data_IF_082037102807
#
_entry.id   IF_082037102807
#
_cell.length_a   1.000
_cell.length_b   1.000
_cell.length_c   1.000
_cell.angle_alpha   90.00
_cell.angle_beta   90.00
_cell.angle_gamma   90.00
#
_symmetry.space_group_name_H-M   'P 1'
#
loop_
_entity.id
_entity.type
_entity.pdbx_description
1 polymer ?
#
# COMPACT_ATOMS: atom_id res chain seq x y z
N UNK A 1 4.03 -19.65 10.51
CA UNK A 1 3.35 -21.13 9.88
C UNK A 1 4.30 -22.34 9.56
N UNK A 2 4.74 -21.89 8.16
CA UNK A 2 6.06 -22.63 7.76
C UNK A 2 6.79 -23.46 8.63
N UNK A 3 7.78 -22.63 9.57
CA UNK A 3 8.48 -23.33 10.29
C UNK A 3 8.24 -23.97 11.57
N UNK A 4 7.07 -23.89 11.64
CA UNK A 4 6.36 -24.62 12.92
C UNK A 4 6.03 -26.00 12.35
N UNK A 5 5.45 -26.32 11.34
CA UNK A 5 4.89 -27.51 10.62
C UNK A 5 3.19 -27.50 10.82
N UNK A 6 2.67 -26.46 11.11
CA UNK A 6 1.23 -26.58 11.31
C UNK A 6 0.46 -25.33 11.34
N UNK A 7 0.81 -24.94 9.84
CA UNK A 7 0.14 -24.33 8.49
C UNK A 7 -1.30 -24.99 8.84
N UNK A 8 -1.84 -23.55 8.52
CA UNK A 8 -3.50 -23.81 8.08
C UNK A 8 -3.92 -23.27 7.00
N UNK A 9 -2.73 -22.01 6.38
CA UNK A 9 -3.44 -21.46 5.37
C UNK A 9 -2.31 -22.24 4.19
N UNK A 10 -3.16 -22.23 2.74
CA UNK A 10 -2.38 -22.53 2.19
C UNK A 10 -1.89 -21.40 0.80
N UNK A 11 -2.93 -20.01 0.88
CA UNK A 11 -2.52 -19.28 -0.06
C UNK A 11 -1.93 -17.78 0.93
N UNK A 12 -1.50 -17.54 0.27
CA UNK A 12 -0.70 -15.74 0.95
C UNK A 12 -0.70 -14.77 -0.36
N UNK A 13 -1.64 -13.55 0.63
CA UNK A 13 -1.36 -12.45 -0.08
C UNK A 13 -1.06 -11.83 0.67
N UNK A 14 1.01 -11.44 -0.14
CA UNK A 14 1.41 -10.31 0.59
C UNK A 14 2.10 -8.89 -0.40
N UNK A 15 2.11 -8.31 -0.50
CA UNK A 15 3.13 -7.18 -1.16
C UNK A 15 4.57 -7.70 -1.61
N UNK A 16 4.56 -7.75 -3.12
CA UNK A 16 5.28 -8.46 -4.20
C UNK A 16 7.33 -8.30 -3.67
N UNK A 17 7.21 -7.26 -2.42
CA UNK A 17 8.63 -7.72 -1.89
C UNK A 17 8.81 -8.55 -0.98
N UNK A 18 7.85 -8.72 -0.10
CA UNK A 18 7.86 -9.58 1.48
C UNK A 18 7.25 -11.45 0.63
N UNK A 19 6.92 -11.27 -0.52
CA UNK A 19 7.31 -12.64 -1.58
C UNK A 19 8.92 -12.72 -1.76
N UNK A 20 9.56 -11.77 -3.00
CA UNK A 20 10.58 -12.15 -2.87
C UNK A 20 11.52 -12.50 -1.50
N UNK A 21 11.23 -12.03 -0.38
CA UNK A 21 11.79 -12.16 0.98
C UNK A 21 11.74 -13.70 0.99
N UNK A 22 10.51 -13.87 1.28
CA UNK A 22 10.04 -15.27 1.59
C UNK A 22 10.41 -16.19 0.82
N UNK A 23 10.85 -15.76 -0.81
CA UNK A 23 11.31 -17.06 -1.51
C UNK A 23 12.65 -17.39 -1.60
N UNK A 24 13.36 -16.10 -0.73
CA UNK A 24 14.83 -16.27 -0.32
C UNK A 24 14.84 -16.78 0.54
N UNK A 25 13.87 -16.99 2.04
CA UNK A 25 13.81 -17.69 3.31
C UNK A 25 13.53 -19.54 3.09
N UNK A 26 13.04 -19.37 1.47
CA UNK A 26 12.24 -20.84 1.44
C UNK A 26 11.04 -21.49 1.82
N UNK A 27 10.26 -20.07 2.05
CA UNK A 27 8.72 -20.17 2.64
C UNK A 27 7.80 -20.47 1.68
N UNK A 28 8.19 -20.53 0.37
CA UNK A 28 7.10 -20.72 -0.75
C UNK A 28 7.55 -21.99 -1.28
N UNK A 29 6.24 -22.51 -1.90
CA UNK A 29 6.23 -23.62 -3.07
C UNK A 29 6.07 -22.90 -4.36
N UNK A 30 7.02 -23.52 -5.14
CA UNK A 30 7.22 -23.15 -6.13
C UNK A 30 5.98 -23.71 -6.85
N UNK A 31 5.38 -22.72 -8.38
CA UNK A 31 4.47 -22.68 -8.89
C UNK A 31 4.44 -23.41 -10.18
N UNK A 32 3.35 -24.30 -10.55
CA UNK A 32 3.75 -25.08 -11.52
C UNK A 32 2.17 -24.20 -12.56
N UNK A 33 2.75 -23.45 -13.84
CA UNK A 33 2.53 -22.48 -14.23
C UNK A 33 1.55 -23.35 -15.57
N UNK A 34 1.67 -24.76 -15.64
CA UNK A 34 0.81 -25.60 -16.11
C UNK A 34 -0.92 -25.66 -15.51
N UNK A 35 -0.89 -25.80 -14.31
CA UNK A 35 -1.99 -25.14 -13.27
C UNK A 35 -2.45 -24.00 -13.20
N UNK A 36 -1.59 -22.45 -13.71
CA UNK A 36 -1.68 -21.41 -14.08
C UNK A 36 -1.82 -20.69 -15.01
N UNK A 37 -2.92 -21.79 -15.97
CA UNK A 37 -2.32 -20.69 -17.28
C UNK A 37 -2.94 -19.20 -17.61
N UNK A 38 -3.75 -18.87 -16.70
CA UNK A 38 -4.10 -16.91 -16.95
C UNK A 38 -2.58 -16.50 -16.08
N UNK A 39 -1.54 -17.02 -15.25
CA UNK A 39 0.00 -16.28 -15.09
C UNK A 39 0.16 -15.53 -16.49
N UNK A 40 -0.15 -16.26 -17.84
CA UNK A 40 0.23 -16.06 -19.16
C UNK A 40 -0.34 -14.39 -19.44
N UNK A 41 -0.95 -13.98 -19.36
CA UNK A 41 -1.66 -12.85 -19.36
C UNK A 41 -1.04 -11.42 -18.04
N UNK A 42 -0.31 -12.14 -17.40
CA UNK A 42 0.67 -11.30 -16.22
C UNK A 42 1.77 -10.61 -17.14
N UNK A 43 1.60 -9.59 -17.03
CA UNK A 43 3.31 -9.06 -17.07
C UNK A 43 4.59 -10.14 -16.34
N UNK A 44 5.46 -10.34 -17.15
CA UNK A 44 6.77 -11.45 -16.52
C UNK A 44 7.54 -10.18 -15.44
N UNK A 45 7.47 -8.89 -15.14
CA UNK A 45 7.66 -8.27 -14.24
C UNK A 45 6.55 -8.51 -12.88
N UNK A 46 5.72 -9.02 -13.14
CA UNK A 46 4.64 -9.08 -12.29
C UNK A 46 4.66 -10.56 -11.40
N UNK A 47 5.73 -11.47 -12.01
CA UNK A 47 5.59 -13.11 -11.48
C UNK A 47 7.29 -13.61 -11.52
N UNK A 48 6.75 -14.44 -10.87
CA UNK A 48 8.44 -15.70 -10.75
C UNK A 48 7.73 -17.02 -10.35
N UNK A 49 8.50 -17.28 -10.09
CA UNK A 49 8.55 -18.99 -9.87
C UNK A 49 7.30 -19.71 -9.15
N UNK A 50 7.69 -18.58 -7.38
CA UNK A 50 7.14 -18.67 -6.23
C UNK A 50 5.50 -17.34 -6.45
N UNK A 51 5.50 -16.92 -7.26
CA UNK A 51 4.89 -15.60 -6.51
C UNK A 51 3.90 -14.98 -8.48
N UNK A 52 2.56 -15.12 -7.98
CA UNK A 52 1.92 -14.01 -9.57
C UNK A 52 1.11 -12.84 -8.73
N UNK A 53 1.59 -11.71 -9.04
CA UNK A 53 0.91 -10.72 -8.59
C UNK A 53 -0.49 -10.48 -9.34
N UNK A 54 -1.60 -10.06 -8.42
CA UNK A 54 -2.37 -9.91 -8.71
C UNK A 54 -3.34 -9.05 -8.83
N UNK A 55 -2.69 -8.12 -8.47
CA UNK A 55 -3.71 -6.36 -7.52
C UNK A 55 -2.35 -5.26 -7.66
N UNK A 56 -2.56 -4.17 -8.41
CA UNK A 56 -2.00 -3.46 -8.48
C UNK A 56 -2.58 -2.00 -8.09
N UNK A 57 -2.38 -1.32 -6.75
CA UNK A 57 -2.84 0.29 -6.26
C UNK A 57 -1.86 1.27 -5.86
N UNK A 58 -2.41 2.25 -5.89
CA UNK A 58 -1.65 3.36 -4.88
C UNK A 58 -1.73 3.57 -3.77
N UNK A 59 -0.49 3.93 -3.21
CA UNK A 59 -0.92 4.73 -2.35
C UNK A 59 -1.10 6.38 -2.54
N UNK A 60 -1.88 7.29 -1.83
CA UNK A 60 -2.25 8.60 -2.65
C UNK A 60 -2.40 9.22 -1.21
N UNK A 61 -2.01 10.45 -1.35
CA UNK A 61 -2.73 11.93 -1.26
C UNK A 61 -4.17 12.02 -0.93
N UNK A 62 -5.28 11.95 0.00
CA UNK A 62 -6.45 11.66 -0.05
C UNK A 62 -6.80 13.01 0.79
N UNK A 63 -8.07 14.02 -0.13
CA UNK A 63 -8.09 14.99 1.55
C UNK A 63 -10.30 14.93 1.34
N UNK A 64 -10.32 15.67 2.25
CA UNK A 64 -11.80 16.10 1.91
C UNK A 64 -12.22 17.60 1.15
N UNK A 65 -13.14 17.18 0.51
CA UNK A 65 -13.79 18.61 -0.34
C UNK A 65 -14.13 19.35 -0.03
N UNK A 66 -14.88 19.60 1.47
CA UNK A 66 -15.36 20.40 1.98
C UNK A 66 -14.33 21.18 2.79
N UNK A 67 -13.28 20.65 3.47
CA UNK A 67 -12.18 21.25 4.01
C UNK A 67 -11.34 21.93 3.12
N UNK A 68 -11.31 21.56 1.80
CA UNK A 68 -9.87 22.22 1.02
C UNK A 68 -11.06 22.34 -0.49
N UNK A 69 -11.16 23.60 -1.25
CA UNK A 69 -11.94 24.12 -2.11
C UNK A 69 -11.42 24.57 -3.19
N UNK A 70 -11.88 24.26 -4.56
CA UNK A 70 -11.21 25.26 -5.87
C UNK A 70 -9.78 24.68 -5.61
N UNK A 71 -9.30 25.61 -6.24
CA UNK A 71 -8.35 25.49 -7.03
C UNK A 71 -6.92 25.21 -5.93
N UNK A 72 -7.16 25.40 -4.60
CA UNK A 72 -5.88 25.63 -3.48
C UNK A 72 -6.21 24.34 -2.87
N UNK A 73 -5.63 23.02 -3.53
CA UNK A 73 -6.14 21.64 -3.10
C UNK A 73 -4.44 21.28 -2.95
N UNK A 74 -4.57 20.67 -1.75
CA UNK A 74 -3.52 19.59 -1.65
C UNK A 74 -2.77 18.77 -2.65
N UNK A 75 -2.01 18.83 -2.89
CA UNK A 75 -1.52 18.37 -4.80
C UNK A 75 0.14 17.20 -4.41
N UNK A 76 0.82 17.46 -3.30
CA UNK A 76 2.26 17.17 -3.26
C UNK A 76 2.19 16.60 -1.87
N UNK A 77 3.15 15.40 -1.31
CA UNK A 77 3.46 15.38 0.13
C UNK A 77 3.86 16.41 0.98
N UNK A 78 4.62 17.48 0.14
CA UNK A 78 4.61 18.78 0.54
C UNK A 78 3.67 19.63 1.38
N UNK A 79 2.46 19.65 0.56
CA UNK A 79 1.51 20.06 1.13
C UNK A 79 0.97 19.16 1.93
N UNK A 80 0.89 17.82 2.36
CA UNK A 80 0.46 17.48 3.27
C UNK A 80 1.39 17.90 4.63
N UNK A 81 2.60 18.17 4.25
CA UNK A 81 3.40 18.58 5.54
C UNK A 81 3.21 19.90 6.42
N UNK A 82 2.51 20.92 5.14
CA UNK A 82 2.47 22.17 5.26
C UNK A 82 1.30 22.62 6.17
N UNK A 83 0.78 22.12 7.32
CA UNK A 83 0.09 22.88 8.19
C UNK A 83 -0.43 24.20 8.42
N UNK A 84 0.27 25.27 8.19
CA UNK A 84 0.22 26.52 8.03
C UNK A 84 -0.88 26.77 6.46
N UNK A 85 -0.58 26.31 5.69
CA UNK A 85 -1.29 25.94 4.39
C UNK A 85 -2.48 25.54 4.38
N UNK A 86 -2.14 24.77 4.67
CA UNK A 86 -3.58 23.31 4.49
C UNK A 86 -3.70 22.62 5.98
N UNK A 87 -4.29 23.52 6.67
CA UNK A 87 -4.48 23.57 8.47
C UNK A 87 -5.33 22.36 8.49
N UNK A 88 -5.89 21.54 9.40
CA UNK A 88 -6.64 20.44 9.61
C UNK A 88 -5.96 19.32 10.35
N UNK A 89 -6.64 17.96 10.33
CA UNK A 89 -6.54 17.23 10.99
C UNK A 89 -5.55 15.98 9.76
N UNK A 90 -4.78 15.28 10.14
CA UNK A 90 -4.13 14.57 9.24
C UNK A 90 -3.52 12.45 9.58
N UNK A 91 -3.96 11.78 9.01
CA UNK A 91 -3.51 10.72 9.59
C UNK A 91 -2.30 9.86 8.26
N UNK A 92 -1.54 8.95 9.00
CA UNK A 92 -0.84 8.47 8.22
C UNK A 92 -0.66 6.70 8.17
N UNK A 93 -0.14 5.91 7.46
CA UNK A 93 -0.21 4.62 8.01
C UNK A 93 1.13 4.21 9.40
N UNK A 94 0.72 3.11 9.59
CA UNK A 94 1.47 2.93 11.09
C UNK A 94 2.53 2.07 10.22
N UNK A 95 2.97 2.03 9.46
CA UNK A 95 3.99 1.00 8.43
C UNK A 95 5.50 1.79 8.47
N UNK A 96 6.62 1.08 8.04
CA UNK A 96 7.09 2.14 7.15
C UNK A 96 7.10 2.24 6.27
N UNK A 97 6.91 1.13 5.11
CA UNK A 97 6.54 1.33 3.84
C UNK A 97 4.87 1.82 3.51
N UNK A 98 4.60 2.69 2.50
CA UNK A 98 5.54 3.53 1.73
C UNK A 98 5.63 5.00 2.92
N UNK A 99 5.16 4.72 4.11
CA UNK A 99 5.24 6.21 5.40
C UNK A 99 6.85 6.35 4.56
N UNK A 100 8.15 5.67 4.87
CA UNK A 100 9.16 6.51 4.62
C UNK A 100 9.76 7.14 3.40
N UNK A 101 8.96 6.86 2.13
CA UNK A 101 9.17 7.41 0.76
C UNK A 101 8.13 8.44 0.61
N UNK A 102 7.13 8.59 1.52
CA UNK A 102 5.92 9.91 1.41
C UNK A 102 7.00 10.59 2.15
N UNK A 103 7.77 10.35 3.05
CA UNK A 103 8.17 11.54 4.16
C UNK A 103 9.55 12.08 3.51
N UNK A 104 10.48 11.47 2.59
CA UNK A 104 10.95 11.65 1.66
C UNK A 104 10.92 12.25 0.56
N UNK A 105 9.57 12.38 -0.13
CA UNK A 105 8.87 12.65 -1.07
C UNK A 105 8.71 13.99 -0.64
N UNK A 106 7.63 14.52 0.75
CA UNK A 106 7.42 15.98 1.80
C UNK A 106 9.05 16.68 2.00
N UNK A 107 9.64 15.77 1.85
CA UNK A 107 11.17 16.46 2.09
C UNK A 107 12.27 17.03 0.92
N UNK A 108 11.15 16.76 -0.33
CA UNK A 108 11.93 17.09 -1.70
C UNK A 108 12.78 16.10 -2.41
N UNK A 109 12.75 15.31 -1.62
CA UNK A 109 13.67 14.00 -2.60
C UNK A 109 13.04 13.83 -3.85
N UNK A 110 13.43 13.82 -5.35
CA UNK A 110 13.09 13.47 -6.12
C UNK A 110 12.60 11.94 -6.13
N UNK A 111 11.48 11.81 -7.07
CA UNK A 111 11.18 10.38 -7.25
C UNK A 111 11.66 9.43 -7.72
N UNK A 112 12.58 9.58 -9.06
CA UNK A 112 13.31 8.80 -9.80
C UNK A 112 15.05 9.08 -8.46
N UNK A 113 15.04 9.41 -7.56
CA UNK A 113 16.30 9.56 -6.75
C UNK A 113 15.85 8.66 -5.29
N UNK A 114 14.18 8.04 -5.10
CA UNK A 114 14.01 8.17 -4.00
C UNK A 114 14.95 6.49 -3.42
N UNK A 115 15.52 5.34 -4.04
CA UNK A 115 16.44 4.48 -3.79
C UNK A 115 17.39 5.00 -4.00
N UNK A 116 18.56 3.91 -3.13
CA UNK A 116 18.24 3.33 -1.28
C UNK A 116 17.41 4.62 -0.99
N UNK A 117 16.57 3.98 -0.10
CA UNK A 117 15.98 4.89 0.88
C UNK A 117 17.06 5.58 2.15
N UNK A 118 16.82 6.81 2.52
CA UNK A 118 17.30 8.12 3.12
C UNK A 118 17.23 7.37 4.45
N UNK A 119 16.91 6.66 4.95
CA UNK A 119 15.97 6.27 6.63
C UNK A 119 16.18 7.23 7.43
N UNK A 120 17.23 7.13 7.62
CA UNK A 120 17.11 8.62 8.69
C UNK A 120 16.71 9.92 8.27
N UNK A 121 16.93 10.37 7.25
CA UNK A 121 16.27 11.70 6.68
C UNK A 121 14.81 11.47 6.79
N UNK A 122 14.26 10.22 6.26
CA UNK A 122 12.93 9.74 6.54
C UNK A 122 12.18 10.33 7.96
N UNK A 123 13.25 9.53 8.78
CA UNK A 123 12.46 9.66 10.58
C UNK A 123 12.36 10.77 11.00
N UNK A 124 13.38 11.97 10.95
CA UNK A 124 13.65 12.95 11.29
C UNK A 124 12.70 14.49 10.14
N UNK A 125 11.87 13.85 9.14
CA UNK A 125 10.68 13.82 8.33
C UNK A 125 9.90 14.12 9.25
N UNK A 126 9.39 12.77 9.50
CA UNK A 126 8.01 12.26 10.42
C UNK A 126 8.10 12.91 11.85
N UNK A 127 9.37 12.87 12.21
CA UNK A 127 9.27 13.67 13.24
C UNK A 127 8.49 15.26 13.69
N UNK A 128 9.30 15.82 12.38
CA UNK A 128 8.56 17.12 12.24
C UNK A 128 7.08 17.35 12.22
N UNK A 129 6.53 16.11 11.75
CA UNK A 129 4.61 16.32 11.70
C UNK A 129 4.46 15.65 12.48
N UNK A 130 4.84 15.11 13.13
CA UNK A 130 4.63 13.65 14.24
C UNK A 130 2.92 14.26 15.09
N UNK A 131 3.48 15.65 15.43
CA UNK A 131 2.64 16.17 16.63
C UNK A 131 1.03 16.82 15.78
N UNK A 132 1.15 16.70 14.61
CA UNK A 132 -0.11 17.32 13.39
C UNK A 132 -0.64 15.88 13.41
N UNK A 133 -0.40 14.72 13.79
CA UNK A 133 -0.69 13.32 13.12
C UNK A 133 -1.94 13.03 14.12
N UNK A 134 -3.19 13.23 13.64
CA UNK A 134 -4.41 13.15 14.85
C UNK A 134 -4.30 10.95 14.97
N UNK A 135 -3.97 10.60 14.21
CA UNK A 135 -4.40 9.19 13.92
C UNK A 135 -3.14 8.41 12.99
N UNK A 136 -2.28 7.27 13.53
CA UNK A 136 -1.51 6.92 12.84
C UNK A 136 -2.53 5.17 12.23
N UNK A 137 -3.19 5.20 11.26
CA UNK A 137 -4.34 4.04 11.24
C UNK A 137 -3.21 2.69 10.33
N UNK A 138 -3.82 1.56 11.20
CA UNK A 138 -3.26 -0.28 11.19
C UNK A 138 -4.04 -0.30 9.56
N UNK A 139 -4.83 -0.44 9.66
CA UNK A 139 -6.07 -0.83 8.08
C UNK A 139 -6.59 0.14 7.36
N UNK A 140 -6.64 -0.71 6.21
CA UNK A 140 -7.46 0.20 5.07
C UNK A 140 -9.16 0.63 5.68
N UNK A 141 -9.65 -0.24 6.00
CA UNK A 141 -11.34 -0.19 6.68
C UNK A 141 -10.94 0.99 8.00
N UNK A 142 -9.70 1.17 8.26
CA UNK A 142 -9.73 2.43 9.43
C UNK A 142 -9.09 3.87 8.98
N UNK A 143 -8.43 3.26 7.80
CA UNK A 143 -8.39 4.43 6.72
C UNK A 143 -9.88 5.71 6.12
N UNK A 144 -10.44 4.36 5.59
CA UNK A 144 -11.52 4.78 5.08
C UNK A 144 -12.15 5.47 5.98
N UNK A 145 -12.82 4.68 7.03
CA UNK A 145 -13.31 5.44 8.12
C UNK A 145 -13.26 7.14 8.62
N UNK A 146 -11.94 7.08 8.62
CA UNK A 146 -11.27 8.22 9.40
C UNK A 146 -11.47 9.52 8.24
N UNK A 147 -11.54 9.34 7.13
CA UNK A 147 -11.65 10.28 6.39
C UNK A 147 -13.55 10.11 5.81
N UNK A 148 -13.78 9.29 5.99
CA UNK A 148 -15.65 9.55 5.58
C UNK A 148 -15.87 10.10 6.78
N UNK A 149 -15.33 9.78 7.70
CA UNK A 149 -16.48 10.43 9.33
C UNK A 149 -16.14 11.93 9.60
N UNK A 150 -15.03 12.43 8.48
CA UNK A 150 -14.44 13.28 8.58
C UNK A 150 -13.61 13.71 9.81
N UNK A 151 -13.08 12.83 10.52
CA UNK A 151 -12.16 12.90 11.69
C UNK A 151 -10.77 13.53 11.26
N UNK A 152 -10.14 12.79 9.64
CA UNK A 152 -9.11 14.07 9.08
C UNK A 152 -9.61 14.43 7.81
N UNK A 153 -8.85 15.39 7.88
CA UNK A 153 -8.81 16.15 6.67
C UNK A 153 -7.97 16.25 5.56
N UNK A 154 -7.03 15.16 5.64
CA UNK A 154 -6.11 14.87 4.63
C UNK A 154 -5.73 13.75 5.36
N UNK A 155 -5.28 12.19 4.41
CA UNK A 155 -4.93 10.93 4.79
C UNK A 155 -3.89 10.64 3.49
N UNK A 156 -2.95 9.96 4.10
CA UNK A 156 -2.32 8.48 3.47
C UNK A 156 -3.30 6.94 3.07
N UNK A 157 -3.68 6.89 2.16
CA UNK A 157 -4.54 6.05 1.98
C UNK A 157 -4.33 5.61 0.28
N UNK A 158 -5.24 4.24 0.62
CA UNK A 158 -4.79 3.25 -1.04
C UNK A 158 -6.42 3.93 -1.57
N UNK A 159 -5.58 3.94 -3.09
CA UNK A 159 -6.91 4.74 -3.88
C UNK A 159 -8.11 3.81 -3.73
N UNK A 160 -8.46 2.49 -3.98
CA UNK A 160 -9.38 1.75 -3.86
C UNK A 160 -10.30 1.90 -2.84
N UNK A 161 -9.99 2.21 -1.78
CA UNK A 161 -10.32 2.63 -0.54
C UNK A 161 -10.85 3.77 -0.57
N UNK A 162 -10.23 4.46 -0.85
CA UNK A 162 -11.15 6.59 -1.00
C UNK A 162 -11.98 6.17 -2.37
N UNK A 163 -11.53 5.31 -3.39
CA UNK A 163 -12.94 5.37 -4.68
C UNK A 163 -14.23 4.86 -3.73
N UNK A 164 -13.88 3.83 -3.18
CA UNK A 164 -15.01 2.97 -2.15
C UNK A 164 -15.95 3.93 -1.31
N UNK A 165 -15.09 4.86 -0.76
CA UNK A 165 -15.83 5.88 -0.03
C UNK A 165 -16.45 7.09 -1.00
N UNK A 166 -15.65 7.77 -1.83
CA UNK A 166 -16.47 8.81 -2.67
C UNK A 166 -17.43 7.86 -3.15
N UNK A 167 -17.70 6.58 -3.84
CA UNK A 167 -18.93 6.23 -4.58
C UNK A 167 -19.95 6.32 -3.25
N UNK A 168 -20.00 5.93 -2.11
CA UNK A 168 -20.70 6.07 -0.88
C UNK A 168 -21.03 7.71 -0.37
N UNK A 169 -20.64 8.39 -1.47
CA UNK A 169 -21.09 10.05 -0.64
C UNK A 169 -20.29 10.65 -0.37
N UNK A 170 -19.18 10.25 0.18
CA UNK A 170 -17.76 10.85 1.14
C UNK A 170 -17.69 12.08 0.22
N UNK A 171 -17.79 13.24 1.29
CA UNK A 171 -16.95 14.29 0.07
C UNK A 171 -15.33 14.36 -0.07
N UNK A 172 -14.78 13.80 -0.61
CA UNK A 172 -13.64 13.38 -0.37
C UNK A 172 -12.68 13.11 -1.88
N UNK A 173 -11.50 13.49 -2.18
CA UNK A 173 -10.66 13.32 -3.30
C UNK A 173 -9.39 13.08 -3.30
N UNK A 174 -8.63 12.52 -4.79
CA UNK A 174 -7.21 12.29 -4.38
C UNK A 174 -7.12 12.47 -5.61
N UNK A 175 -5.79 12.37 -5.91
CA UNK A 175 -5.32 12.15 -7.75
C UNK A 175 -3.62 11.16 -7.26
N UNK A 176 -2.94 11.31 -8.43
CA UNK A 176 -1.62 10.04 -8.65
C UNK A 176 -0.47 10.94 -8.30
N UNK A 177 -0.69 11.94 -7.89
CA UNK A 177 0.43 12.85 -8.29
C UNK A 177 1.51 12.50 -6.88
N UNK A 178 2.50 11.92 -6.69
CA UNK A 178 3.21 11.62 -6.10
C UNK A 178 2.57 10.17 -5.62
N UNK A 179 2.04 9.78 -6.08
CA UNK A 179 1.16 7.86 -5.23
C UNK A 179 2.35 7.46 -5.62
N UNK A 180 2.70 6.19 -4.48
CA UNK A 180 3.37 4.97 -4.63
C UNK A 180 2.88 3.78 -4.86
N UNK A 181 2.91 3.32 -6.02
CA UNK A 181 2.50 2.21 -6.42
C UNK A 181 2.62 1.08 -5.83
N UNK A 182 2.18 0.41 -5.39
CA UNK A 182 2.49 -1.08 -4.94
C UNK A 182 1.65 -2.61 -5.57
N UNK A 183 2.46 -3.22 -5.44
CA UNK A 183 2.08 -5.00 -6.38
C UNK A 183 1.90 -5.95 -4.80
N UNK A 184 0.47 -6.81 -5.16
CA UNK A 184 0.69 -7.59 -3.92
C UNK A 184 0.64 -8.85 -5.01
N UNK A 185 1.53 -9.75 -4.28
CA UNK A 185 1.52 -10.99 -5.34
C UNK A 185 0.61 -12.13 -3.96
N UNK A 186 -0.05 -13.27 -4.88
CA UNK A 186 -0.10 -14.85 -4.06
C UNK A 186 1.04 -15.69 -4.41
N UNK A 187 0.96 -16.25 -3.47
CA UNK A 187 2.28 -17.12 -2.74
C UNK A 187 1.78 -18.37 -2.46
N UNK A 188 1.67 -19.39 -2.56
CA UNK A 188 1.65 -20.76 -2.03
C UNK A 188 2.78 -21.42 -0.99
N UNK A 189 2.45 -21.30 0.25
CA UNK A 189 2.70 -21.60 1.74
C UNK A 189 3.76 -23.02 1.51
N UNK A 190 5.10 -23.11 1.42
CA UNK A 190 5.93 -24.52 1.98
C UNK A 190 5.28 -25.63 2.04
N UNK A 191 4.99 -26.54 1.68
CA UNK A 191 4.17 -27.80 2.73
C UNK A 191 2.56 -27.52 3.06
N UNK A 192 2.35 -26.94 1.87
CA UNK A 192 0.90 -26.82 2.01
C UNK A 192 0.24 -28.00 1.13
N UNK A 193 -0.98 -28.94 2.11
CA UNK A 193 -1.57 -30.23 1.90
C UNK A 193 -2.57 -29.87 1.06
N UNK A 194 -2.13 -29.02 0.60
CA UNK A 194 -3.68 -28.42 -0.51
C UNK A 194 -3.18 -27.84 -1.88
N UNK A 195 -1.94 -28.14 -2.42
CA UNK A 195 -1.37 -27.18 -3.37
C UNK A 195 -1.65 -27.34 -5.18
N UNK A 196 -2.29 -28.30 -5.35
CA UNK A 196 -3.37 -28.37 -6.51
C UNK A 196 -4.27 -27.32 -6.45
N UNK A 197 -4.82 -27.09 -5.26
CA UNK A 197 -6.21 -26.60 -4.99
C UNK A 197 -5.87 -25.17 -5.26
N UNK A 198 -4.83 -24.54 -4.12
CA UNK A 198 -4.49 -23.62 -3.95
C UNK A 198 -3.67 -23.16 -5.46
N UNK A 199 -3.01 -23.64 -6.53
CA UNK A 199 -2.79 -22.93 -7.86
C UNK A 199 -3.88 -22.89 -8.86
N UNK A 200 -5.10 -23.58 -8.46
CA UNK A 200 -6.28 -23.71 -9.31
C UNK A 200 -6.79 -22.37 -8.57
N UNK A 201 -6.79 -21.33 -7.24
CA UNK A 201 -7.58 -20.73 -6.91
C UNK A 201 -6.59 -19.33 -7.57
N UNK A 202 -5.05 -19.55 -7.42
CA UNK A 202 -4.25 -18.68 -7.69
C UNK A 202 -4.42 -18.24 -9.10
N UNK A 203 -5.00 -19.02 -10.26
CA UNK A 203 -5.53 -19.13 -11.64
C UNK A 203 -6.57 -17.88 -11.37
N UNK A 204 -7.68 -18.39 -10.66
CA UNK A 204 -9.17 -17.82 -10.92
C UNK A 204 -8.86 -16.03 -10.19
N UNK A 205 -8.07 -15.89 -9.17
CA UNK A 205 -7.64 -14.37 -8.68
C UNK A 205 -7.43 -13.49 -9.51
#
# INVERSE_FOLDING_TARGET
>A
QVESGKGTWDVVDLPTGDCIRGEAEGLFEKLDLALIPNAAQIPDSLKDEYSVGYISYSTVLAYRTDAFKGADVPKTWADFWDTKKYPGQRSLRNLPRPTLEIALLADGVPMDKLYPLDVDRAFRKLEQIKPDIATWWTSGGQSAQLISDGEVDMIQAWNGRITAVQAAGAPVAFDYNQGVLETNSLCILKGSPHKVAAMKFVNEA
#
